data_IF_480745393183
#
_entry.id   IF_480745393183
#
_cell.length_a   1.000
_cell.length_b   1.000
_cell.length_c   1.000
_cell.angle_alpha   90.00
_cell.angle_beta   90.00
_cell.angle_gamma   90.00
#
_symmetry.space_group_name_H-M   'P 1'
#
loop_
_entity.id
_entity.type
_entity.pdbx_description
1 polymer ?
#
# COMPACT_ATOMS: atom_id res chain seq x y z
N UNK A 1 42.49 47.10 60.23
CA UNK A 1 40.99 46.82 59.97
C UNK A 1 40.20 46.11 59.20
N UNK A 2 39.87 44.86 59.47
CA UNK A 2 39.19 43.90 58.47
C UNK A 2 38.21 44.71 57.24
N UNK A 3 38.76 44.42 56.02
CA UNK A 3 37.45 44.91 55.00
C UNK A 3 36.48 43.76 55.24
N UNK A 4 35.05 44.66 55.75
CA UNK A 4 33.91 43.95 55.56
C UNK A 4 33.33 44.09 54.19
N UNK A 5 33.27 42.80 53.67
CA UNK A 5 32.82 42.81 51.93
C UNK A 5 31.03 42.39 52.33
N UNK A 6 30.63 43.53 51.82
CA UNK A 6 28.90 43.51 51.35
C UNK A 6 27.87 42.01 51.43
N UNK A 7 27.69 41.77 51.75
CA UNK A 7 27.48 39.84 51.18
C UNK A 7 26.19 40.27 49.87
N UNK A 8 25.66 41.82 49.40
CA UNK A 8 24.72 42.27 48.49
C UNK A 8 25.58 42.03 47.00
N UNK A 9 26.74 41.83 47.33
CA UNK A 9 27.73 41.93 45.71
C UNK A 9 27.39 40.44 45.09
N UNK A 10 27.42 39.62 46.41
CA UNK A 10 27.33 38.12 45.73
C UNK A 10 26.43 37.37 45.12
N UNK A 11 25.43 38.08 44.57
CA UNK A 11 23.95 37.42 44.39
C UNK A 11 24.73 37.58 42.89
N UNK A 12 25.43 36.34 42.53
CA UNK A 12 25.29 36.61 40.66
C UNK A 12 24.28 35.47 40.63
N UNK A 13 23.12 36.54 39.40
CA UNK A 13 22.47 35.79 39.14
C UNK A 13 22.71 34.60 37.52
N UNK A 14 22.46 33.63 38.83
CA UNK A 14 23.29 32.24 37.82
C UNK A 14 21.49 32.13 36.99
N UNK A 15 21.34 32.78 36.11
CA UNK A 15 19.53 32.64 35.55
C UNK A 15 19.62 32.64 34.11
N UNK A 16 20.44 33.10 33.27
CA UNK A 16 20.11 33.21 31.87
C UNK A 16 20.49 31.58 31.09
N UNK A 17 21.53 30.85 31.50
CA UNK A 17 22.16 29.86 31.12
C UNK A 17 21.33 28.59 30.97
N UNK A 18 21.11 28.63 32.72
CA UNK A 18 20.37 27.25 32.66
C UNK A 18 18.35 27.33 31.99
N UNK A 19 18.15 27.97 32.18
CA UNK A 19 16.88 28.44 30.89
C UNK A 19 17.55 28.10 29.34
N UNK A 20 18.15 28.96 29.50
CA UNK A 20 18.86 28.38 27.17
C UNK A 20 19.14 26.93 27.72
N UNK A 21 19.73 26.29 28.43
CA UNK A 21 20.34 25.18 27.78
C UNK A 21 18.76 24.19 28.79
N UNK A 22 18.04 24.75 29.13
CA UNK A 22 16.44 23.42 29.10
C UNK A 22 15.82 24.28 27.79
N UNK A 23 15.42 25.12 26.89
CA UNK A 23 15.19 25.13 26.05
C UNK A 23 15.84 24.62 24.86
N UNK A 24 17.30 24.29 24.75
CA UNK A 24 17.68 24.02 23.57
C UNK A 24 17.48 22.28 23.86
N UNK A 25 17.15 21.36 25.48
CA UNK A 25 17.63 20.15 25.37
C UNK A 25 15.98 19.97 25.41
N UNK A 26 14.63 20.77 25.72
CA UNK A 26 13.43 20.71 24.89
C UNK A 26 13.51 20.53 23.63
N UNK A 27 13.78 21.28 22.98
CA UNK A 27 14.04 21.38 21.42
C UNK A 27 14.60 20.34 20.71
N UNK A 28 15.42 19.64 21.01
CA UNK A 28 16.13 18.17 21.16
C UNK A 28 15.04 17.27 21.09
N UNK A 29 14.42 17.39 22.36
CA UNK A 29 13.34 16.23 22.65
C UNK A 29 12.54 16.16 21.79
N UNK A 30 11.74 17.37 21.36
CA UNK A 30 10.64 17.52 20.43
C UNK A 30 11.11 17.05 18.61
N UNK A 31 11.95 17.60 18.44
CA UNK A 31 12.59 16.75 17.30
C UNK A 31 12.93 15.58 16.87
N UNK A 32 13.01 14.95 17.99
CA UNK A 32 13.74 13.47 18.09
C UNK A 32 12.24 12.71 18.04
N UNK A 33 11.54 13.53 18.99
CA UNK A 33 9.96 12.57 18.74
C UNK A 33 9.25 12.96 17.20
N UNK A 34 9.20 14.26 16.67
CA UNK A 34 8.96 13.92 15.28
C UNK A 34 9.17 13.59 14.15
N UNK A 35 10.92 13.29 14.50
CA UNK A 35 11.68 12.37 13.48
C UNK A 35 10.94 10.92 13.94
N UNK A 36 10.80 9.99 15.17
CA UNK A 36 10.27 9.45 15.31
C UNK A 36 9.06 8.67 14.25
N UNK A 37 7.93 9.72 14.69
CA UNK A 37 6.97 9.97 14.66
C UNK A 37 6.95 9.69 12.68
N UNK A 38 7.70 10.85 12.08
CA UNK A 38 7.34 11.00 10.79
C UNK A 38 8.11 9.58 10.27
N UNK A 39 9.25 8.82 10.84
CA UNK A 39 9.63 7.31 10.61
C UNK A 39 8.54 6.12 10.67
N UNK A 40 7.90 6.35 11.32
CA UNK A 40 6.94 5.48 11.91
C UNK A 40 5.89 5.96 10.90
N UNK A 41 5.52 6.73 10.42
CA UNK A 41 4.29 7.19 9.57
C UNK A 41 4.62 6.83 8.21
N UNK A 42 5.52 6.69 7.75
CA UNK A 42 6.10 6.88 6.62
C UNK A 42 6.32 5.40 6.62
N UNK A 43 6.83 4.67 7.04
CA UNK A 43 7.11 2.66 7.60
C UNK A 43 5.23 2.34 7.01
N UNK A 44 4.46 2.75 7.88
CA UNK A 44 2.83 2.47 7.99
C UNK A 44 2.72 2.51 6.37
N UNK A 45 2.61 3.73 5.73
CA UNK A 45 2.57 4.30 4.66
C UNK A 45 2.96 3.08 3.37
N UNK A 46 3.95 2.54 3.62
CA UNK A 46 4.98 2.36 2.85
C UNK A 46 4.28 0.59 2.90
N UNK A 47 4.10 0.08 4.17
CA UNK A 47 3.95 -1.06 3.93
C UNK A 47 2.22 -0.91 3.47
N UNK A 48 1.62 -0.24 3.92
CA UNK A 48 0.36 -0.44 3.06
C UNK A 48 0.04 0.05 1.59
N UNK A 49 1.07 0.57 1.37
CA UNK A 49 0.84 0.34 0.03
C UNK A 49 1.99 -0.68 -0.98
N UNK A 50 2.73 -1.72 -0.39
CA UNK A 50 3.52 -2.73 -0.70
C UNK A 50 1.95 -4.03 -0.59
N UNK A 51 0.88 -3.85 0.35
CA UNK A 51 0.21 -4.88 0.24
C UNK A 51 -1.11 -4.28 0.49
N UNK A 52 -1.63 -3.69 -0.79
CA UNK A 52 -2.91 -3.02 -0.47
C UNK A 52 -4.11 -3.71 -0.75
N UNK A 53 -5.36 -3.61 0.31
CA UNK A 53 -6.50 -4.17 0.09
C UNK A 53 -7.25 -3.23 -1.07
N UNK A 54 -7.53 -4.30 -2.22
CA UNK A 54 -8.12 -3.79 -3.06
C UNK A 54 -9.67 -3.86 -3.24
N UNK A 55 -10.11 -4.79 -2.57
CA UNK A 55 -11.47 -4.58 -2.30
C UNK A 55 -11.34 -5.16 -1.03
N UNK A 56 -12.32 -4.42 -0.13
CA UNK A 56 -12.43 -4.61 1.29
C UNK A 56 -13.94 -5.14 1.09
N UNK A 57 -14.53 -6.48 2.41
CA UNK A 57 -15.45 -7.02 2.20
C UNK A 57 -15.95 -7.87 1.47
N UNK A 58 -17.24 -8.31 1.28
CA UNK A 58 -18.25 -8.79 0.21
C UNK A 58 -18.52 -7.99 -0.77
N UNK A 59 -18.53 -8.23 -2.04
CA UNK A 59 -19.16 -7.24 -3.01
C UNK A 59 -19.66 -8.18 -4.45
N UNK A 60 -20.68 -7.88 -5.09
CA UNK A 60 -20.97 -8.60 -5.86
C UNK A 60 -20.79 -8.52 -7.44
N UNK A 61 -20.22 -9.59 -7.89
CA UNK A 61 -19.32 -9.61 -8.80
C UNK A 61 -20.14 -8.79 -10.43
N UNK A 62 -21.38 -9.18 -10.17
CA UNK A 62 -22.02 -8.29 -11.11
C UNK A 62 -22.08 -6.89 -11.37
N UNK A 63 -21.43 -6.53 -10.70
CA UNK A 63 -21.18 -4.69 -10.53
C UNK A 63 -20.03 -4.31 -10.56
N UNK A 64 -19.48 -3.75 -11.81
CA UNK A 64 -18.14 -3.85 -12.45
C UNK A 64 -17.34 -2.41 -11.46
N UNK A 65 -16.15 -2.88 -10.94
CA UNK A 65 -15.76 -1.80 -9.98
C UNK A 65 -14.36 -1.84 -10.75
N UNK A 66 -14.03 -0.51 -10.93
CA UNK A 66 -12.87 0.21 -11.58
C UNK A 66 -12.27 0.83 -10.70
N UNK A 67 -10.97 0.24 -10.27
CA UNK A 67 -9.82 1.40 -9.61
C UNK A 67 -8.75 2.00 -10.28
N UNK A 68 -8.81 3.32 -10.46
CA UNK A 68 -7.63 3.92 -10.43
C UNK A 68 -6.44 3.80 -10.42
N UNK A 69 -5.10 3.88 -10.91
CA UNK A 69 -3.92 3.61 -10.71
C UNK A 69 -3.13 4.96 -10.07
N UNK A 70 -3.75 5.77 -11.27
CA UNK A 70 -3.36 7.46 -10.61
C UNK A 70 -3.33 7.63 -9.62
N UNK A 71 -2.84 8.31 -8.53
CA UNK A 71 -2.50 8.45 -7.04
C UNK A 71 -3.12 9.82 -7.02
N UNK A 72 -3.55 10.56 -8.22
CA UNK A 72 -4.30 12.13 -8.05
C UNK A 72 -5.83 11.69 -8.24
N UNK A 73 -6.02 10.68 -8.69
CA UNK A 73 -7.76 10.25 -8.51
C UNK A 73 -8.15 10.12 -6.89
N UNK A 74 -9.34 10.93 -6.75
CA UNK A 74 -9.82 9.94 -5.27
C UNK A 74 -10.12 9.14 -5.10
N UNK A 75 -11.09 8.19 -5.90
CA UNK A 75 -10.06 6.00 -6.06
C UNK A 75 -9.47 5.55 -6.26
N UNK A 76 -8.13 6.10 -5.95
CA UNK A 76 -7.28 5.25 -6.54
C UNK A 76 -6.60 4.42 -5.43
N UNK A 77 -6.11 3.56 -5.68
CA UNK A 77 -5.69 2.41 -5.18
C UNK A 77 -4.01 1.73 -5.70
N UNK A 78 -3.26 2.58 -5.77
CA UNK A 78 -2.14 2.41 -6.31
C UNK A 78 -1.13 1.27 -6.22
N UNK A 79 -1.09 -0.08 -6.89
CA UNK A 79 -0.47 -0.94 -6.33
C UNK A 79 0.73 -0.54 -7.01
N UNK A 80 1.78 -0.72 -5.78
CA UNK A 80 3.69 -0.54 -6.29
C UNK A 80 3.78 -1.44 -7.58
N UNK A 81 4.80 -1.21 -8.44
CA UNK A 81 5.11 -1.97 -9.30
C UNK A 81 6.32 -2.71 -8.35
N UNK A 82 6.03 -4.19 -8.84
CA UNK A 82 6.96 -5.11 -8.57
C UNK A 82 8.38 -5.22 -8.80
N UNK A 83 9.18 -5.19 -7.63
CA UNK A 83 10.64 -5.15 -7.89
C UNK A 83 11.11 -6.58 -8.74
N UNK A 84 12.09 -6.15 -9.29
CA UNK A 84 12.98 -7.19 -10.39
C UNK A 84 13.95 -7.48 -10.12
N UNK A 85 13.46 -9.47 -9.52
CA UNK A 85 14.45 -10.30 -8.40
C UNK A 85 15.40 -10.93 -9.88
N UNK A 86 15.95 -11.74 -9.19
CA UNK A 86 17.32 -12.91 -10.39
C UNK A 86 16.41 -13.49 -10.92
N UNK A 87 15.41 -14.06 -11.00
CA UNK A 87 14.72 -14.80 -11.61
C UNK A 87 13.36 -14.10 -11.84
N UNK A 88 12.73 -12.97 -12.53
CA UNK A 88 12.22 -12.35 -12.96
C UNK A 88 11.07 -10.87 -11.87
N UNK A 89 10.35 -10.73 -12.29
CA UNK A 89 9.10 -9.62 -11.56
C UNK A 89 8.13 -11.07 -10.67
N UNK A 90 8.35 -10.67 -9.53
CA UNK A 90 7.95 -11.45 -8.06
C UNK A 90 6.34 -10.44 -8.02
N UNK A 91 5.62 -11.55 -7.45
CA UNK A 91 4.33 -10.64 -6.99
C UNK A 91 3.15 -11.57 -6.53
N UNK A 92 2.15 -10.92 -6.02
CA UNK A 92 1.01 -12.49 -5.42
C UNK A 92 -0.51 -11.67 -5.43
N UNK A 93 -1.18 -12.05 -5.96
CA UNK A 93 -2.91 -11.98 -5.48
C UNK A 93 -3.47 -12.71 -5.04
N UNK A 94 -3.87 -12.55 -3.90
CA UNK A 94 -4.92 -13.44 -2.86
C UNK A 94 -6.35 -12.68 -3.25
N UNK A 95 -7.23 -13.59 -3.42
CA UNK A 95 -8.79 -13.47 -3.09
C UNK A 95 -9.31 -14.73 -2.90
N UNK A 96 -11.18 -14.26 -2.21
CA UNK A 96 -11.89 -15.39 -2.42
C UNK A 96 -12.94 -14.64 -2.87
N UNK A 97 -13.61 -16.18 -3.40
CA UNK A 97 -15.18 -15.88 -4.66
C UNK A 97 -15.79 -16.94 -4.07
N UNK A 98 -16.85 -16.87 -3.71
CA UNK A 98 -18.14 -17.22 -3.63
C UNK A 98 -19.48 -17.26 -5.22
N UNK A 99 -18.92 -18.53 -5.15
CA UNK A 99 -20.06 -19.01 -6.91
C UNK A 99 -21.36 -19.39 -6.45
N UNK A 100 -22.48 -18.95 -6.71
CA UNK A 100 -23.71 -19.02 -5.94
C UNK A 100 -24.81 -19.61 -7.31
N UNK A 101 -24.41 -19.32 -8.49
CA UNK A 101 -25.08 -19.82 -9.31
C UNK A 101 -24.21 -20.19 -10.67
N UNK A 102 -23.63 -21.09 -10.87
CA UNK A 102 -23.32 -21.57 -12.22
C UNK A 102 -23.89 -21.60 -13.39
N UNK A 103 -25.21 -21.39 -13.31
CA UNK A 103 -25.58 -20.98 -14.58
C UNK A 103 -25.94 -19.51 -14.86
N UNK A 104 -25.58 -19.04 -14.11
CA UNK A 104 -25.47 -17.20 -14.72
C UNK A 104 -23.92 -17.32 -15.88
N UNK A 105 -24.94 -16.69 -16.89
CA UNK A 105 -23.84 -16.27 -17.74
C UNK A 105 -23.35 -17.71 -18.47
N UNK A 106 -24.02 -18.28 -18.13
CA UNK A 106 -23.49 -20.23 -19.12
C UNK A 106 -23.49 -19.81 -20.30
N UNK A 107 -22.04 -20.53 -20.78
CA UNK A 107 -21.62 -20.17 -22.60
C UNK A 107 -20.65 -18.93 -22.37
N UNK A 108 -20.79 -17.77 -21.49
CA UNK A 108 -19.96 -17.14 -21.09
C UNK A 108 -18.36 -16.80 -20.38
N UNK A 109 -17.47 -16.26 -21.12
CA UNK A 109 -16.49 -15.97 -19.88
C UNK A 109 -16.74 -15.12 -18.88
N UNK A 110 -17.06 -15.38 -17.87
CA UNK A 110 -17.09 -14.59 -16.27
C UNK A 110 -15.93 -14.10 -15.80
N UNK A 111 -15.56 -12.73 -15.89
CA UNK A 111 -14.67 -11.80 -15.99
C UNK A 111 -14.58 -11.79 -14.12
N UNK A 112 -13.38 -11.83 -13.39
CA UNK A 112 -13.38 -11.55 -11.96
C UNK A 112 -12.78 -10.73 -11.62
N UNK A 113 -11.45 -10.30 -12.10
CA UNK A 113 -10.68 -9.14 -12.08
C UNK A 113 -9.74 -9.52 -12.91
N UNK A 114 -8.87 -7.84 -13.26
CA UNK A 114 -7.88 -7.91 -14.24
C UNK A 114 -6.96 -6.81 -13.69
N UNK A 115 -5.75 -6.67 -13.85
CA UNK A 115 -4.97 -5.04 -13.87
C UNK A 115 -4.35 -5.29 -15.30
N UNK A 116 -5.02 -3.78 -15.62
CA UNK A 116 -4.64 -3.38 -17.59
C UNK A 116 -4.97 -2.34 -17.40
N UNK A 117 -5.25 -2.40 -18.64
CA UNK A 117 -6.25 -1.07 -19.71
C UNK A 117 -7.73 -1.86 -19.13
N UNK A 118 -8.76 -0.97 -19.74
CA UNK A 118 -9.94 -0.59 -19.36
C UNK A 118 -10.89 -1.81 -20.01
N UNK A 119 -10.28 -1.99 -21.06
CA UNK A 119 -10.69 -3.59 -21.98
C UNK A 119 -10.80 -4.65 -21.71
N UNK A 120 -9.99 -4.99 -20.70
CA UNK A 120 -9.18 -6.01 -20.64
C UNK A 120 -7.60 -6.93 -21.69
N UNK A 121 -7.86 -5.66 -22.94
CA UNK A 121 -6.91 -6.32 -23.85
C UNK A 121 -6.47 -4.62 -24.12
N UNK A 122 -4.85 -5.06 -24.84
CA UNK A 122 -4.15 -6.37 -25.03
C UNK A 122 -3.61 -6.41 -23.48
N UNK A 123 -3.85 -5.90 -22.74
CA UNK A 123 -2.89 -5.33 -21.36
C UNK A 123 -3.95 -6.10 -20.15
N UNK A 124 -3.51 -7.31 -19.41
CA UNK A 124 -4.04 -7.83 -18.26
C UNK A 124 -3.23 -8.87 -17.61
N UNK A 125 -2.28 -8.39 -16.86
CA UNK A 125 -1.27 -8.94 -16.24
C UNK A 125 -0.84 -8.98 -14.75
N UNK A 126 -2.08 -9.37 -13.77
CA UNK A 126 -2.73 -10.66 -13.96
C UNK A 126 -3.70 -10.13 -14.58
N UNK A 127 -5.05 -11.34 -15.07
CA UNK A 127 -6.48 -11.56 -15.38
C UNK A 127 -6.99 -12.76 -15.05
N UNK A 128 -8.48 -12.77 -14.32
CA UNK A 128 -8.92 -13.73 -14.35
C UNK A 128 -10.46 -13.76 -14.85
N UNK A 129 -10.61 -15.40 -15.20
CA UNK A 129 -12.16 -16.09 -15.55
C UNK A 129 -12.62 -17.18 -15.22
N UNK A 130 -13.55 -17.24 -14.83
CA UNK A 130 -14.22 -18.18 -14.76
C UNK A 130 -14.40 -18.89 -16.51
N UNK A 131 -14.48 -20.27 -16.37
CA UNK A 131 -14.26 -20.52 -17.41
C UNK A 131 -16.15 -20.78 -18.38
N UNK A 132 -16.32 -21.25 -19.29
CA UNK A 132 -17.82 -21.17 -20.05
C UNK A 132 -18.92 -21.54 -19.45
N UNK A 133 -17.74 -22.87 -19.39
CA UNK A 133 -19.33 -24.32 -19.11
C UNK A 133 -18.17 -24.79 -17.85
N UNK A 134 -17.12 -25.13 -18.13
CA UNK A 134 -16.56 -26.30 -16.72
C UNK A 134 -16.51 -25.09 -15.20
N UNK A 135 -16.12 -25.76 -13.97
CA UNK A 135 -15.40 -26.13 -13.38
C UNK A 135 -14.06 -25.42 -12.92
N UNK A 136 -13.68 -24.02 -13.84
CA UNK A 136 -12.44 -24.22 -13.79
C UNK A 136 -12.05 -22.14 -14.47
N UNK A 137 -11.12 -22.20 -14.03
CA UNK A 137 -10.66 -20.72 -13.55
C UNK A 137 -9.44 -20.36 -14.57
N UNK A 138 -9.40 -19.54 -15.51
CA UNK A 138 -8.11 -19.34 -16.49
C UNK A 138 -7.41 -17.86 -15.62
N UNK A 139 -6.13 -18.32 -15.10
CA UNK A 139 -5.51 -16.85 -14.91
C UNK A 139 -4.81 -16.64 -16.66
N UNK A 140 -4.56 -15.34 -16.64
CA UNK A 140 -4.08 -14.46 -17.95
C UNK A 140 -2.87 -13.59 -17.48
N UNK A 141 -1.90 -13.91 -18.21
CA UNK A 141 -0.51 -13.07 -17.95
C UNK A 141 -0.20 -12.39 -19.69
N UNK A 142 0.41 -10.99 -19.23
CA UNK A 142 1.12 -10.57 -20.31
C UNK A 142 2.79 -10.97 -20.50
N UNK A 143 3.02 -11.87 -21.07
CA UNK A 143 5.03 -12.28 -21.16
C UNK A 143 5.17 -11.42 -22.20
N UNK A 144 6.57 -11.26 -22.56
CA UNK A 144 7.38 -10.80 -23.40
C UNK A 144 7.32 -10.65 -24.66
N UNK A 145 6.69 -11.92 -25.27
CA UNK A 145 6.30 -12.04 -26.67
C UNK A 145 4.72 -12.59 -26.62
N UNK A 146 4.15 -12.50 -25.48
CA UNK A 146 2.90 -13.11 -26.04
C UNK A 146 1.88 -12.48 -24.98
N UNK A 147 0.90 -11.65 -25.69
CA UNK A 147 -0.28 -11.19 -25.11
C UNK A 147 -1.53 -11.75 -24.14
N UNK A 148 -1.53 -12.85 -24.69
CA UNK A 148 -2.38 -14.33 -24.28
C UNK A 148 -1.92 -15.11 -23.48
N UNK A 149 -0.10 -15.02 -22.63
CA UNK A 149 -0.47 -16.12 -22.15
C UNK A 149 -1.43 -16.81 -20.85
N UNK A 150 -1.97 -17.89 -20.73
CA UNK A 150 -2.53 -18.58 -19.86
C UNK A 150 -2.10 -19.77 -19.71
N UNK A 151 -3.02 -19.95 -17.92
CA UNK A 151 -3.16 -21.05 -17.62
C UNK A 151 -4.59 -21.66 -16.93
N UNK A 152 -4.92 -22.73 -16.75
CA UNK A 152 -5.92 -23.27 -16.51
C UNK A 152 -6.02 -23.70 -14.83
N UNK A 153 -6.49 -23.33 -14.09
CA UNK A 153 -6.79 -24.18 -12.98
C UNK A 153 -8.62 -24.72 -13.22
N UNK A 154 -8.34 -26.31 -12.86
CA UNK A 154 -9.47 -27.34 -13.00
C UNK A 154 -10.12 -27.31 -11.72
N UNK A 155 -10.99 -27.95 -12.07
CA UNK A 155 -12.07 -27.93 -10.50
C UNK A 155 -11.77 -27.33 -9.15
N UNK A 156 -11.74 -26.22 -9.22
CA UNK A 156 -11.75 -25.12 -8.23
C UNK A 156 -13.35 -25.07 -7.81
#
# INVERSE_FOLDING_TARGET
>A
MPLVLDPRFYKVKSAPINKLYVGLVAMLVVSIVIYIASVIMTNKLRTARKNPWIIEGVREANKPLVLSQNIGDDNSIPIIRSSNEDEGIEFSYSFWIIIRDWRYKYGEWKHIFHKGNSTSWPNRAPGAWLHKTQNNMRIYMNVHNKVDEYVDIEDI
#
